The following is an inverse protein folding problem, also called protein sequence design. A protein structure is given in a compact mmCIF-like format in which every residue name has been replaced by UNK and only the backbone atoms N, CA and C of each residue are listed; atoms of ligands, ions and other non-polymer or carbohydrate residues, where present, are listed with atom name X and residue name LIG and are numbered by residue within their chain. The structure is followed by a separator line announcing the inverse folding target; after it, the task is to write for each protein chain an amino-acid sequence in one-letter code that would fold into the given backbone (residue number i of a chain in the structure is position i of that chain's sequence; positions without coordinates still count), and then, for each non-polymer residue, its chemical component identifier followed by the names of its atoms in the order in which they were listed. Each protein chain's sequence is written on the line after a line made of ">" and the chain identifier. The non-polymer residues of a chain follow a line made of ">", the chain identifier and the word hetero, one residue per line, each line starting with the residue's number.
data_IF_646954597976
#
_entry.id   IF_646954597976
#
_cell.length_a   1.000
_cell.length_b   1.000
_cell.length_c   1.000
_cell.angle_alpha   90.00
_cell.angle_beta   90.00
_cell.angle_gamma   90.00
#
_symmetry.space_group_name_H-M   'P 1'
#
loop_
_entity.id
_entity.type
_entity.pdbx_description
1 polymer ?
#
# COMPACT_ATOMS: atom_id res chain seq x y z
N UNK A 1 -15.26 -4.68 -6.72
CA UNK A 1 -15.64 -5.56 -7.98
C UNK A 1 -15.14 -7.32 -7.81
N UNK A 2 -16.21 -8.15 -7.70
CA UNK A 2 -15.71 -9.51 -7.57
C UNK A 2 -15.02 -10.07 -8.46
N UNK A 3 -14.45 -11.28 -8.23
CA UNK A 3 -14.06 -11.82 -7.31
C UNK A 3 -12.85 -11.04 -6.26
N UNK A 4 -12.43 -10.69 -5.07
CA UNK A 4 -11.40 -10.15 -4.60
C UNK A 4 -11.01 -10.60 -3.40
N UNK A 5 -9.52 -11.05 -3.34
CA UNK A 5 -8.76 -11.39 -2.26
C UNK A 5 -7.63 -10.54 -1.25
N UNK A 6 -8.05 -9.78 -0.28
CA UNK A 6 -6.85 -8.73 0.67
C UNK A 6 -5.91 -9.35 0.64
N UNK A 7 -5.99 -10.78 1.00
CA UNK A 7 -4.57 -11.25 1.36
C UNK A 7 -3.46 -11.29 -0.18
N UNK A 8 -3.79 -11.37 -1.09
CA UNK A 8 -3.45 -11.40 -2.26
C UNK A 8 -2.75 -10.37 -2.82
N UNK A 9 -4.25 -8.95 -2.58
CA UNK A 9 -3.33 -7.87 -3.12
C UNK A 9 -2.52 -7.06 -1.81
N UNK A 10 -2.80 -7.74 -0.47
CA UNK A 10 -1.65 -7.02 0.18
C UNK A 10 -0.33 -7.61 0.16
N UNK A 11 -0.38 -8.98 -0.47
CA UNK A 11 0.59 -9.81 -0.52
C UNK A 11 1.86 -8.90 -1.42
N UNK A 12 0.93 -8.42 -2.73
CA UNK A 12 1.82 -7.74 -3.25
C UNK A 12 2.11 -5.87 -2.86
N UNK A 13 1.41 -5.58 -2.12
CA UNK A 13 2.02 -4.26 -1.60
C UNK A 13 2.69 -4.46 -0.48
N UNK A 14 2.82 -5.36 0.10
CA UNK A 14 3.78 -5.73 1.43
C UNK A 14 4.93 -6.24 0.84
N UNK A 15 5.19 -6.80 -0.36
CA UNK A 15 6.32 -7.25 -0.98
C UNK A 15 7.04 -8.10 0.03
N UNK A 16 7.50 -7.65 1.02
CA UNK A 16 8.67 -8.26 2.34
C UNK A 16 7.71 -8.06 3.84
N UNK A 17 8.36 -9.21 4.53
CA UNK A 17 7.91 -8.58 5.78
C UNK A 17 7.65 -7.53 6.48
N UNK A 18 9.09 -7.35 6.06
CA UNK A 18 9.39 -5.96 6.82
C UNK A 18 9.28 -4.62 6.69
N UNK A 19 8.23 -4.74 5.49
CA UNK A 19 7.38 -3.53 5.06
C UNK A 19 6.98 -2.12 6.18
N UNK A 20 7.86 -1.36 6.52
CA UNK A 20 7.03 -0.55 7.48
C UNK A 20 6.02 0.11 7.21
N UNK A 21 5.61 0.27 6.36
CA UNK A 21 4.72 1.06 5.34
C UNK A 21 3.15 0.22 5.24
N UNK A 22 3.37 -0.70 4.56
CA UNK A 22 2.66 -2.06 4.60
C UNK A 22 2.04 -3.24 5.46
N UNK A 23 1.29 -3.21 6.38
CA UNK A 23 1.91 -3.86 7.44
C UNK A 23 0.48 -5.25 7.34
N UNK A 24 0.75 -6.26 7.02
CA UNK A 24 -0.11 -7.14 7.64
C UNK A 24 0.03 -8.37 8.37
N UNK A 25 -0.83 -8.98 9.31
CA UNK A 25 -0.67 -9.58 10.56
C UNK A 25 -1.08 -11.19 10.46
N UNK A 26 -1.79 -11.22 8.94
CA UNK A 26 -2.55 -12.34 8.24
C UNK A 26 -4.28 -12.64 7.99
N UNK A 27 -4.68 -11.57 8.48
CA UNK A 27 -6.10 -10.93 8.93
C UNK A 27 -6.29 -9.59 8.50
N UNK A 28 -5.66 -8.65 9.17
CA UNK A 28 -5.85 -7.48 9.05
C UNK A 28 -4.49 -6.71 8.45
N UNK A 29 -5.12 -5.49 7.36
CA UNK A 29 -4.49 -4.75 6.85
C UNK A 29 -3.47 -3.55 7.14
N UNK A 30 -2.92 -2.97 7.78
CA UNK A 30 -2.58 -1.92 8.50
C UNK A 30 -1.57 -0.96 7.35
N UNK A 31 -1.76 0.47 7.15
CA UNK A 31 -1.13 1.27 6.45
C UNK A 31 -2.00 2.64 7.03
N UNK A 32 -0.54 3.53 6.97
CA UNK A 32 -1.00 5.21 7.68
C UNK A 32 -1.40 5.41 6.29
N UNK A 33 -1.88 6.63 6.24
CA UNK A 33 -2.46 7.53 5.17
C UNK A 33 -2.03 8.82 5.51
N UNK A 34 -1.04 9.34 4.83
CA UNK A 34 -1.15 10.99 4.72
C UNK A 34 -2.13 11.45 3.40
N UNK A 35 -2.93 12.49 4.51
CA UNK A 35 -4.23 12.97 3.93
C UNK A 35 -4.18 15.03 4.10
N UNK A 36 -5.13 15.41 3.25
CA UNK A 36 -5.37 16.97 3.64
C UNK A 36 -5.55 17.11 5.26
N UNK A 37 -4.76 17.90 5.59
CA UNK A 37 -4.60 18.20 7.05
C UNK A 37 -4.51 17.45 8.13
N UNK A 38 -3.45 16.35 7.73
CA UNK A 38 -2.84 15.18 8.13
C UNK A 38 -2.83 13.54 8.16
N UNK A 39 -2.62 12.77 9.02
CA UNK A 39 -2.18 11.32 8.74
C UNK A 39 -3.55 10.38 9.41
N UNK A 40 -3.89 9.47 8.78
CA UNK A 40 -4.95 8.51 9.60
C UNK A 40 -4.26 7.10 9.30
N UNK A 41 -4.42 6.43 10.00
CA UNK A 41 -4.02 4.75 9.78
C UNK A 41 -5.67 4.25 9.83
N UNK A 42 -5.35 2.98 8.07
CA UNK A 42 -6.63 2.38 7.81
C UNK A 42 -6.54 0.73 8.46
N UNK A 43 -6.95 0.32 9.16
CA UNK A 43 -6.72 -0.92 9.13
C UNK A 43 -8.38 -1.55 8.48
N UNK A 44 -7.28 -2.59 7.47
CA UNK A 44 -8.79 -2.97 6.73
C UNK A 44 -8.70 -5.01 7.15
N UNK A 45 -9.92 -5.24 6.86
CA UNK A 45 -10.45 -6.87 7.14
C UNK A 45 -11.41 -7.24 5.85
N UNK A 46 -11.26 -8.48 5.49
CA UNK A 46 -12.35 -9.13 4.58
C UNK A 46 -13.04 -9.72 5.45
N UNK A 47 -14.21 -9.31 5.87
CA UNK A 47 -15.18 -10.34 6.34
C UNK A 47 -15.74 -11.22 5.47
N UNK A 48 -16.36 -11.16 4.53
CA UNK A 48 -16.93 -11.55 2.81
C UNK A 48 -15.80 -12.45 2.34
N UNK A 49 -16.32 -13.58 1.65
CA UNK A 49 -16.00 -14.39 0.77
C UNK A 49 -15.27 -13.87 -0.98
N UNK A 50 -14.04 -14.24 -1.00
CA UNK A 50 -13.93 -13.64 -1.78
C UNK A 50 -14.85 -13.11 -3.78
N UNK A 51 -15.82 -14.15 -4.03
CA UNK A 51 -17.20 -13.91 -4.61
C UNK A 51 -18.14 -12.74 -4.56
N UNK A 52 -18.12 -12.48 -3.31
CA UNK A 52 -19.38 -11.40 -2.31
C UNK A 52 -18.43 -10.51 -1.36
N UNK A 53 -17.35 -9.91 -2.18
CA UNK A 53 -16.44 -9.61 -1.15
C UNK A 53 -16.59 -8.06 -0.13
N UNK A 54 -16.47 -8.30 0.72
CA UNK A 54 -17.05 -7.10 1.42
C UNK A 54 -16.01 -6.97 2.59
N UNK A 55 -15.62 -5.17 2.45
CA UNK A 55 -14.27 -4.86 3.08
C UNK A 55 -15.21 -4.61 4.51
N UNK A 56 -14.09 -4.36 6.29
CA UNK A 56 -14.21 -3.97 6.67
C UNK A 56 -13.28 -2.68 6.99
N UNK A 57 -13.10 -1.41 7.35
CA UNK A 57 -12.63 -0.36 7.70
C UNK A 57 -12.67 -0.07 8.74
N UNK A 58 -12.04 0.15 9.33
CA UNK A 58 -11.28 0.89 10.61
C UNK A 58 -10.46 2.29 10.24
N UNK A 59 -10.96 3.57 10.81
CA UNK A 59 -10.18 4.88 10.69
C UNK A 59 -9.23 5.39 12.07
N UNK A 60 -8.09 5.50 12.27
CA UNK A 60 -7.58 6.01 13.40
C UNK A 60 -6.74 6.99 13.75
N UNK A 61 -6.95 7.87 14.48
CA UNK A 61 -5.67 8.93 14.65
C UNK A 61 -6.93 10.74 14.87
N UNK A 62 -5.95 11.21 15.10
CA UNK A 62 -6.21 12.66 15.24
C UNK A 62 -7.59 13.32 14.45
N UNK A 63 -7.22 13.14 13.24
CA UNK A 63 -7.79 13.22 11.79
C UNK A 63 -9.28 12.45 11.42
N UNK A 64 -9.46 10.96 12.06
CA UNK A 64 -10.18 10.30 12.39
C UNK A 64 -11.67 10.86 12.05
N UNK A 65 -12.38 10.92 11.20
CA UNK A 65 -14.08 11.61 11.11
C UNK A 65 -14.66 11.57 9.95
N UNK A 66 -15.72 12.02 9.98
CA UNK A 66 -16.77 11.43 8.76
C UNK A 66 -16.47 12.36 7.37
N UNK A 67 -16.03 12.76 7.52
CA UNK A 67 -15.02 14.26 6.69
C UNK A 67 -13.95 13.61 5.86
N UNK A 68 -12.94 12.90 6.88
CA UNK A 68 -12.17 12.11 6.10
C UNK A 68 -12.40 10.96 5.16
N UNK A 69 -13.55 10.23 5.65
CA UNK A 69 -14.14 8.84 4.51
C UNK A 69 -13.88 8.81 3.29
N UNK A 70 -14.50 10.01 2.32
CA UNK A 70 -14.13 10.06 0.80
C UNK A 70 -13.00 9.70 0.50
N UNK A 71 -11.78 10.38 1.03
CA UNK A 71 -10.39 10.65 0.89
C UNK A 71 -9.71 9.02 1.05
N UNK A 72 -10.30 8.53 2.33
CA UNK A 72 -10.24 7.22 2.54
C UNK A 72 -10.52 6.12 1.82
N UNK A 73 -12.14 6.60 1.59
CA UNK A 73 -12.60 5.31 0.72
C UNK A 73 -11.71 5.52 -1.04
N UNK A 74 -11.68 6.55 -1.20
CA UNK A 74 -11.09 6.84 -3.05
C UNK A 74 -9.29 6.10 -2.97
N UNK A 75 -8.60 6.63 -1.84
CA UNK A 75 -6.77 5.97 -1.69
C UNK A 75 -7.29 4.41 -1.40
N UNK A 76 -8.23 3.31 -0.62
CA UNK A 76 -8.06 2.36 -0.32
C UNK A 76 -9.01 1.79 -1.77
N UNK A 77 -9.49 2.14 -2.53
CA UNK A 77 -10.28 1.72 -3.84
C UNK A 77 -8.93 1.83 -5.21
N UNK A 78 -8.18 2.96 -5.06
CA UNK A 78 -6.73 2.64 -5.78
C UNK A 78 -6.04 2.04 -5.40
N UNK A 79 -5.69 2.13 -4.03
CA UNK A 79 -4.14 1.34 -3.90
C UNK A 79 -4.93 -0.28 -4.02
N UNK A 80 -6.31 -0.86 -3.56
CA UNK A 80 -6.67 -2.46 -3.33
C UNK A 80 -6.87 -2.44 -4.69
N UNK A 81 -7.07 -1.69 -5.62
CA UNK A 81 -7.51 -2.06 -6.98
C UNK A 81 -9.02 -2.85 -7.02
N UNK A 82 -9.55 -1.75 -6.00
CA UNK A 82 -10.99 -2.89 -5.76
C UNK A 82 -12.41 -2.06 -7.21
N UNK A 83 -11.72 -1.19 -8.14
CA UNK A 83 -12.51 -0.66 -8.96
C UNK A 83 -12.24 -1.44 -10.62
N UNK A 84 -11.04 -2.32 -10.64
CA UNK A 84 -10.28 -2.89 -11.37
C UNK A 84 -11.20 -4.28 -11.83
N UNK A 85 -11.84 -4.36 -13.53
CA UNK A 85 -12.58 -5.27 -13.24
C UNK A 85 -11.34 -5.78 -14.61
N UNK A 86 -11.43 -6.79 -14.17
CA UNK A 86 -10.36 -8.59 -14.79
C UNK A 86 -10.91 -9.43 -15.40
N UNK A 87 -12.81 -9.36 -15.56
CA UNK A 87 -13.08 -10.87 -16.43
C UNK A 87 -12.50 -10.55 -18.03
N UNK A 88 -12.22 -9.41 -19.18
CA UNK A 88 -11.53 -9.57 -19.99
C UNK A 88 -10.04 -10.43 -20.01
N UNK A 89 -9.44 -9.86 -18.63
CA UNK A 89 -7.98 -10.61 -18.94
C UNK A 89 -8.24 -12.05 -18.61
N UNK A 90 -9.29 -12.43 -17.51
CA UNK A 90 -9.80 -13.86 -16.91
C UNK A 90 -9.84 -14.85 -17.98
N UNK A 91 -10.98 -14.30 -19.26
CA UNK A 91 -11.11 -14.97 -20.22
C UNK A 91 -10.06 -15.08 -20.88
N UNK A 92 -9.16 -13.86 -21.42
CA UNK A 92 -8.02 -14.17 -22.71
C UNK A 92 -7.07 -15.11 -21.70
N UNK A 93 -6.93 -15.00 -20.75
CA UNK A 93 -5.96 -16.22 -20.11
C UNK A 93 -6.38 -17.50 -19.96
N UNK A 94 -7.85 -17.99 -19.61
CA UNK A 94 -8.27 -18.89 -19.14
C UNK A 94 -7.52 -20.08 -20.38
N UNK A 95 -7.77 -19.63 -21.75
CA UNK A 95 -7.22 -21.08 -22.83
C UNK A 95 -5.85 -20.89 -22.98
N UNK A 96 -4.97 -19.88 -22.22
CA UNK A 96 -3.44 -19.75 -22.15
C UNK A 96 -2.46 -21.03 -21.47
N UNK A 97 -1.99 -21.97 -21.82
CA UNK A 97 -1.42 -23.30 -21.50
C UNK A 97 -0.28 -23.01 -19.70
N UNK A 98 0.09 -21.27 -20.08
CA UNK A 98 0.88 -21.42 -19.20
C UNK A 98 0.30 -19.92 -18.10
N UNK A 99 -0.14 -19.69 -18.35
CA UNK A 99 -1.02 -17.73 -17.77
C UNK A 99 -2.30 -18.65 -17.18
N UNK A 100 -3.09 -19.63 -17.65
CA UNK A 100 -4.29 -20.45 -17.21
C UNK A 100 -4.62 -20.78 -15.93
N UNK A 101 -3.29 -21.73 -15.59
CA UNK A 101 -3.17 -22.11 -14.55
C UNK A 101 -2.30 -21.27 -13.24
N UNK A 102 -1.97 -20.47 -13.56
CA UNK A 102 -1.56 -19.02 -12.72
C UNK A 102 -2.70 -17.67 -12.31
N UNK A 103 -3.44 -17.73 -13.80
CA UNK A 103 -4.96 -16.91 -13.09
C UNK A 103 -6.06 -17.71 -12.20
N UNK A 104 -5.99 -18.92 -12.47
CA UNK A 104 -6.68 -19.69 -11.70
C UNK A 104 -5.95 -19.72 -10.07
N UNK A 105 -5.42 -19.80 -9.98
CA UNK A 105 -4.46 -19.55 -8.64
C UNK A 105 -3.90 -18.35 -8.09
N UNK A 106 -4.13 -17.44 -8.87
CA UNK A 106 -3.95 -15.88 -8.10
C UNK A 106 -5.38 -15.39 -8.33
N UNK A 107 -6.73 -15.98 -8.78
CA UNK A 107 -8.29 -15.13 -8.94
C UNK A 107 -8.31 -14.82 -7.24
N UNK A 108 -8.94 -13.58 -7.99
CA UNK A 108 -9.28 -12.49 -6.92
C UNK A 108 -8.42 -11.18 -6.64
N UNK A 109 -6.98 -11.84 -7.11
CA UNK A 109 -6.12 -10.71 -6.92
C UNK A 109 -6.25 -9.55 -7.40
N UNK A 110 -5.99 -8.34 -7.44
CA UNK A 110 -6.45 -7.13 -8.15
C UNK A 110 -5.00 -6.88 -8.05
N UNK A 111 -4.26 -5.77 -9.41
CA UNK A 111 -3.10 -5.23 -8.81
C UNK A 111 -3.34 -4.18 -8.18
N UNK A 112 -2.50 -4.21 -7.29
CA UNK A 112 -2.65 -2.42 -6.74
C UNK A 112 -1.81 -1.62 -7.00
N UNK A 113 -2.04 -0.90 -6.71
CA UNK A 113 -1.30 0.84 -7.29
C UNK A 113 -0.76 1.49 -5.76
N UNK A 114 0.38 2.14 -5.59
CA UNK A 114 0.35 3.53 -4.58
C UNK A 114 -0.64 4.19 -4.62
N UNK A 115 -0.92 4.87 -3.52
CA UNK A 115 -1.75 5.75 -3.09
C UNK A 115 -1.64 7.27 -3.64
N UNK A 116 -0.35 7.63 -4.34
CA UNK A 116 0.03 8.92 -5.20
C UNK A 116 1.17 8.09 -6.21
N UNK A 117 0.89 9.42 -7.36
CA UNK A 117 2.39 8.99 -8.20
C UNK A 117 3.47 8.96 -7.68
N UNK A 118 3.32 9.97 -6.27
CA UNK A 118 4.79 10.45 -5.74
C UNK A 118 5.58 9.26 -5.43
N UNK A 119 4.71 8.56 -4.57
CA UNK A 119 4.74 7.55 -3.62
C UNK A 119 5.51 6.47 -4.71
N UNK A 120 4.64 6.11 -5.67
CA UNK A 120 5.26 5.35 -6.65
C UNK A 120 6.67 5.50 -7.37
N UNK A 121 6.86 6.58 -7.81
CA UNK A 121 8.30 7.07 -8.39
C UNK A 121 9.22 6.79 -7.46
N UNK A 122 9.41 7.32 -6.15
CA UNK A 122 10.18 7.16 -5.12
C UNK A 122 10.07 5.84 -4.99
N UNK A 123 9.12 4.91 -4.60
CA UNK A 123 9.54 3.63 -4.44
C UNK A 123 10.29 2.62 -5.66
N UNK A 124 10.04 3.07 -7.12
CA UNK A 124 10.46 3.04 -8.24
C UNK A 124 12.25 3.12 -8.30
N UNK A 125 12.64 4.26 -7.48
CA UNK A 125 13.76 4.52 -7.42
C UNK A 125 14.72 3.89 -6.55
N UNK A 126 13.36 3.86 -5.51
CA UNK A 126 14.50 3.15 -4.17
C UNK A 126 14.71 1.66 -4.21
N UNK A 127 14.09 1.35 -5.24
CA UNK A 127 14.19 -0.11 -5.69
C UNK A 127 15.43 -0.28 -6.91
N UNK A 128 15.56 0.70 -7.26
CA UNK A 128 16.70 0.77 -8.70
C UNK A 128 18.16 -0.21 -7.76
N UNK A 129 18.24 -1.56 -8.96
CA UNK A 129 19.57 -1.64 -9.10
C UNK A 129 19.92 -2.41 -7.58
N UNK A 130 18.82 -2.55 -6.74
CA UNK A 130 19.01 -2.84 -5.54
C UNK A 130 18.37 -4.42 -5.30
N UNK A 131 18.53 -5.43 -4.42
CA UNK A 131 17.81 -6.44 -3.74
C UNK A 131 16.34 -5.38 -3.32
N UNK A 132 15.19 -6.32 -3.85
CA UNK A 132 13.66 -5.86 -3.03
C UNK A 132 13.72 -5.73 -2.00
N UNK A 133 14.50 -6.26 -0.96
CA UNK A 133 14.35 -6.01 0.70
C UNK A 133 15.12 -4.88 0.86
N UNK A 134 16.13 -4.57 0.25
CA UNK A 134 16.93 -2.79 0.66
C UNK A 134 16.14 -2.09 -0.08
N UNK A 135 15.27 -2.10 -1.10
CA UNK A 135 14.88 -1.18 -1.01
C UNK A 135 13.43 -0.74 -0.74
N UNK A 136 12.91 -2.02 0.14
CA UNK A 136 11.79 -2.02 1.12
C UNK A 136 12.06 -0.80 2.05
N UNK A 137 13.54 -1.75 2.79
CA UNK A 137 13.58 -0.63 4.33
C UNK A 137 14.59 0.23 4.01
N UNK A 138 14.95 0.96 2.51
CA UNK A 138 15.54 2.26 2.01
C UNK A 138 13.93 3.17 2.14
N UNK A 139 13.02 2.80 2.16
CA UNK A 139 11.42 3.53 1.59
C UNK A 139 10.76 3.54 3.09
N UNK A 140 11.30 2.44 4.01
CA UNK A 140 11.04 2.48 5.30
C UNK A 140 11.49 3.48 5.85
N UNK A 141 13.05 3.68 5.89
CA UNK A 141 13.38 4.94 7.12
C UNK A 141 13.15 6.13 6.40
N UNK A 142 12.35 6.43 5.14
CA UNK A 142 12.09 7.66 4.46
C UNK A 142 11.03 8.08 5.29
N UNK A 143 9.57 7.13 5.14
CA UNK A 143 8.88 7.28 6.13
C UNK A 143 9.20 7.09 7.58
N UNK A 144 9.91 6.97 8.27
CA UNK A 144 10.47 7.22 9.85
C UNK A 144 10.88 8.61 9.58
N UNK A 145 11.69 9.04 8.93
CA UNK A 145 12.34 10.57 8.72
C UNK A 145 11.88 11.67 8.55
N UNK A 146 10.42 11.41 7.18
CA UNK A 146 9.81 12.48 6.65
C UNK A 146 8.54 12.24 6.28
N UNK A 147 7.86 11.16 6.89
CA UNK A 147 6.75 10.85 7.17
C UNK A 147 6.15 11.18 8.28
N UNK A 148 4.49 11.93 8.28
CA UNK A 148 3.85 12.12 9.39
C UNK A 148 4.01 11.04 10.29
N UNK A 149 4.33 11.26 11.29
CA UNK A 149 3.87 10.11 12.13
C UNK A 149 2.71 10.07 13.12
N UNK A 150 2.06 9.05 13.69
CA UNK A 150 1.05 8.72 14.08
C UNK A 150 1.31 8.25 15.49
N UNK A 151 0.95 8.81 16.31
CA UNK A 151 0.66 8.10 18.08
C UNK A 151 -0.84 7.15 18.34
N UNK A 152 -0.25 5.79 18.47
CA UNK A 152 -1.87 4.88 18.37
C UNK A 152 -1.46 3.45 19.04
N UNK A 153 0.21 3.08 19.76
CA UNK A 153 0.52 1.92 19.90
C UNK A 153 2.12 1.98 20.87
N UNK A 154 2.53 0.78 20.35
CA UNK A 154 3.87 0.64 20.93
C UNK A 154 5.19 1.55 20.48
N UNK A 155 4.78 1.40 19.70
CA UNK A 155 5.51 2.20 18.67
C UNK A 155 4.73 3.36 17.78
N UNK A 156 5.32 4.62 17.16
CA UNK A 156 5.34 5.33 16.25
C UNK A 156 5.12 5.00 14.96
N UNK A 157 4.06 5.27 14.26
CA UNK A 157 3.83 4.73 12.71
C UNK A 157 3.63 5.70 11.83
N UNK A 158 4.64 5.23 10.66
CA UNK A 158 4.62 6.58 9.85
C UNK A 158 3.82 6.99 8.32
N UNK A 159 3.13 7.64 8.11
CA UNK A 159 2.39 7.84 6.67
C UNK A 159 3.82 7.99 5.67
N UNK A 160 3.61 7.50 4.51
CA UNK A 160 3.99 7.82 3.17
C UNK A 160 4.90 9.35 3.13
N UNK A 161 5.93 9.58 3.04
CA UNK A 161 6.39 11.22 2.88
C UNK A 161 5.72 11.88 2.29
N UNK A 162 5.02 13.47 2.56
CA UNK A 162 4.14 14.12 0.94
C UNK A 162 5.69 14.48 0.36
N UNK A 163 5.53 15.18 -0.92
CA UNK A 163 6.38 16.01 -1.86
C UNK A 163 7.36 16.90 -1.19
N UNK A 164 6.47 17.92 -0.22
CA UNK A 164 7.26 18.79 0.01
C UNK A 164 8.39 18.91 1.18
N UNK A 165 7.92 17.47 1.66
CA UNK A 165 8.68 17.82 3.03
C UNK A 165 9.85 16.69 2.08
N UNK A 166 10.13 16.23 1.03
CA UNK A 166 11.07 15.30 0.60
C UNK A 166 12.04 16.58 -0.08
N UNK A 167 11.30 17.51 -0.93
CA UNK A 167 12.04 18.42 -1.34
C UNK A 167 12.28 19.41 -0.40
N UNK A 168 12.45 19.75 0.79
CA UNK A 168 13.27 20.54 1.43
C UNK A 168 14.12 19.64 2.25
N UNK A 169 14.33 18.31 2.04
CA UNK A 169 15.61 17.55 2.37
C UNK A 169 16.61 18.00 1.39
N UNK A 170 18.11 17.62 2.24
CA UNK A 170 19.17 17.90 1.74
C UNK A 170 19.86 16.50 1.08
N UNK A 171 20.46 16.91 0.18
CA UNK A 171 20.84 15.39 -0.66
C UNK A 171 21.67 14.67 0.61
N UNK A 172 22.34 15.22 1.47
CA UNK A 172 23.31 14.73 2.48
C UNK A 172 22.40 13.75 3.14
N UNK A 173 21.01 14.20 3.60
CA UNK A 173 20.39 13.50 4.24
C UNK A 173 19.77 12.67 3.88
N UNK A 174 19.51 12.15 2.54
CA UNK A 174 19.06 11.30 1.96
C UNK A 174 20.29 9.99 1.71
N UNK A 175 21.27 10.72 1.33
CA UNK A 175 22.66 10.03 1.54
C UNK A 175 22.81 8.99 3.09
N UNK A 176 22.30 9.33 4.39
CA UNK A 176 22.48 9.12 5.30
C UNK A 176 21.46 7.85 5.90
N UNK A 177 20.35 8.17 4.79
CA UNK A 177 19.03 6.79 4.58
C UNK A 177 19.44 5.86 4.19
N UNK A 178 20.52 5.49 3.26
CA UNK A 178 20.92 4.61 2.89
C UNK A 178 20.98 5.01 0.90
N UNK A 179 20.51 6.23 0.56
CA UNK A 179 20.20 6.55 -1.26
C UNK A 179 21.58 6.95 -1.82
N UNK A 180 21.99 6.60 -2.72
CA UNK A 180 23.21 7.19 -3.69
C UNK A 180 23.55 8.36 -4.41
N UNK A 181 23.87 9.56 -4.67
CA UNK A 181 23.95 10.76 -5.35
C UNK A 181 23.29 10.47 -6.29
#
# INVERSE_FOLDING_TARGET
>A
MPPFRLDLAVWVLRRRPENLIDRWDGRCYRRALALEGGAVEVAVTQPGPPETPQLGVEVEGERAGPDTRPAVTAALERLLGLRIDLSEFEQLVARDVRLGPLAKRFRGMKPPRFPTVFECLVNAIACQQVTLTLGVRLVGRLAEAYGLAMNGGDAPVHAFPQPEELARSKPEELRSSGFSR
#
